data_IF_886092692169
#
_entry.id   IF_886092692169
#
_cell.length_a   1.000
_cell.length_b   1.000
_cell.length_c   1.000
_cell.angle_alpha   90.00
_cell.angle_beta   90.00
_cell.angle_gamma   90.00
#
_symmetry.space_group_name_H-M   'P 1'
#
loop_
_entity.id
_entity.type
_entity.pdbx_description
1 polymer ?
#
# COMPACT_ATOMS: atom_id res chain seq x y z
N UNK A 1 23.40 -24.97 13.37
CA UNK A 1 22.56 -25.48 12.08
C UNK A 1 22.02 -24.51 11.77
N UNK A 2 21.00 -23.84 12.85
CA UNK A 2 19.72 -23.42 12.79
C UNK A 2 20.32 -21.98 12.71
N UNK A 3 21.26 -21.42 13.70
CA UNK A 3 21.96 -20.31 13.58
C UNK A 3 22.54 -19.51 12.49
N UNK A 4 23.23 -20.45 11.49
CA UNK A 4 24.17 -20.35 10.39
C UNK A 4 22.98 -19.88 9.60
N UNK A 5 21.55 -20.64 9.69
CA UNK A 5 20.12 -20.30 8.61
C UNK A 5 19.86 -18.99 8.51
N UNK A 6 20.00 -18.57 9.92
CA UNK A 6 18.68 -17.33 10.54
C UNK A 6 19.76 -16.22 10.50
N UNK A 7 21.26 -15.88 10.26
CA UNK A 7 22.07 -15.27 10.13
C UNK A 7 22.31 -15.18 8.76
N UNK A 8 22.22 -16.15 7.48
CA UNK A 8 22.02 -16.14 6.61
C UNK A 8 20.80 -14.85 5.83
N UNK A 9 20.04 -15.07 6.61
CA UNK A 9 18.84 -15.06 6.29
C UNK A 9 18.31 -13.70 6.55
N UNK A 10 18.98 -12.63 7.94
CA UNK A 10 18.72 -11.81 8.62
C UNK A 10 19.97 -11.14 7.18
N UNK A 11 21.12 -11.40 7.31
CA UNK A 11 22.23 -10.98 6.05
C UNK A 11 21.13 -10.32 5.06
N UNK A 12 20.57 -11.43 4.37
CA UNK A 12 19.97 -11.53 2.84
C UNK A 12 18.92 -10.08 3.16
N UNK A 13 18.01 -10.24 4.11
CA UNK A 13 16.85 -9.30 4.39
C UNK A 13 17.58 -7.39 4.85
N UNK A 14 18.69 -7.59 5.39
CA UNK A 14 19.33 -6.25 5.39
C UNK A 14 20.10 -5.90 4.22
N UNK A 15 20.67 -6.80 3.52
CA UNK A 15 21.01 -6.69 2.26
C UNK A 15 19.53 -5.94 1.52
N UNK A 16 19.00 -6.01 1.09
CA UNK A 16 17.79 -6.21 0.57
C UNK A 16 16.97 -4.97 1.03
N UNK A 17 16.72 -4.61 2.39
CA UNK A 17 16.57 -3.67 2.29
C UNK A 17 17.78 -1.96 2.11
N UNK A 18 18.61 -2.37 2.03
CA UNK A 18 19.54 -1.64 2.08
C UNK A 18 19.53 -0.96 0.60
N UNK A 19 19.38 -2.21 -0.31
CA UNK A 19 19.31 -1.94 -1.65
C UNK A 19 17.78 -1.09 -2.10
N UNK A 20 16.60 -1.34 -1.44
CA UNK A 20 15.35 -1.10 -1.63
C UNK A 20 15.66 0.36 -1.33
N UNK A 21 16.06 0.92 -0.46
CA UNK A 21 16.61 2.05 0.21
C UNK A 21 17.33 3.08 -0.49
N UNK A 22 18.39 2.55 -1.36
CA UNK A 22 19.15 3.07 -2.05
C UNK A 22 18.23 3.65 -3.46
N UNK A 23 17.75 2.51 -4.00
CA UNK A 23 17.07 2.69 -5.09
C UNK A 23 15.70 3.43 -5.54
N UNK A 24 14.87 2.93 -4.39
CA UNK A 24 13.81 3.61 -4.14
C UNK A 24 13.17 4.92 -2.54
N UNK A 25 14.31 5.58 -2.87
CA UNK A 25 14.20 6.51 -1.69
C UNK A 25 12.71 7.40 -1.50
N UNK A 26 12.05 7.48 -0.90
CA UNK A 26 10.58 8.10 -1.16
C UNK A 26 11.09 9.45 -0.38
N UNK A 27 11.28 9.51 0.66
CA UNK A 27 11.64 11.10 1.22
C UNK A 27 10.77 10.65 2.67
N UNK A 28 10.45 9.86 2.81
CA UNK A 28 9.50 9.65 4.24
C UNK A 28 10.17 8.32 5.01
N UNK A 29 10.84 8.26 5.94
CA UNK A 29 11.36 7.32 6.09
C UNK A 29 10.54 6.10 6.67
N UNK A 30 9.62 6.38 6.96
CA UNK A 30 8.46 5.47 7.50
C UNK A 30 7.99 5.00 6.34
N UNK A 31 7.69 5.69 5.55
CA UNK A 31 6.99 4.96 3.93
C UNK A 31 7.97 3.84 3.19
N UNK A 32 9.07 4.61 3.25
CA UNK A 32 10.12 3.55 3.28
C UNK A 32 10.45 2.76 3.16
N UNK A 33 10.35 2.11 5.01
CA UNK A 33 10.35 1.12 5.64
C UNK A 33 9.28 -0.02 5.47
N UNK A 34 7.97 0.94 5.55
CA UNK A 34 7.16 0.06 4.87
C UNK A 34 6.71 -0.98 3.91
N UNK A 35 6.99 0.09 2.39
CA UNK A 35 7.20 -0.23 0.76
C UNK A 35 9.05 -1.53 0.71
N UNK A 36 9.38 -1.18 1.58
CA UNK A 36 10.95 -2.02 1.46
C UNK A 36 10.02 -3.79 1.91
N UNK A 37 9.31 -3.70 2.92
CA UNK A 37 8.71 -4.96 3.93
C UNK A 37 7.76 -5.50 3.25
N UNK A 38 7.04 -4.73 2.46
CA UNK A 38 5.79 -5.40 1.64
C UNK A 38 6.51 -5.98 0.01
N UNK A 39 7.43 -4.84 -0.42
CA UNK A 39 8.20 -5.25 -1.87
C UNK A 39 9.34 -6.72 -1.39
N UNK A 40 9.64 -6.85 -0.42
CA UNK A 40 10.41 -8.15 0.39
C UNK A 40 9.38 -9.35 0.60
N UNK A 41 7.80 -9.13 0.93
CA UNK A 41 6.82 -9.76 0.80
C UNK A 41 6.60 -9.98 -0.53
N UNK A 42 6.41 -9.30 -1.25
CA UNK A 42 5.41 -9.28 -2.78
C UNK A 42 6.73 -10.31 -3.27
N UNK A 43 8.39 -10.08 -3.20
CA UNK A 43 9.31 -11.42 -3.85
C UNK A 43 8.91 -12.71 -3.09
N UNK A 44 8.55 -12.80 -2.63
CA UNK A 44 8.27 -13.88 -1.36
C UNK A 44 7.07 -14.67 -2.11
N UNK A 45 5.86 -14.11 -2.17
CA UNK A 45 4.89 -14.58 -2.55
C UNK A 45 4.58 -14.40 -3.92
N UNK A 46 6.03 -14.25 -5.38
CA UNK A 46 5.54 -14.01 -6.49
C UNK A 46 4.94 -12.69 -6.80
N UNK A 47 4.43 -12.14 -6.04
CA UNK A 47 3.69 -10.91 -6.73
C UNK A 47 5.01 -9.71 -7.36
N UNK A 48 3.88 -8.88 -8.61
CA UNK A 48 5.41 -7.90 -8.95
C UNK A 48 4.77 -6.48 -8.66
N UNK A 49 5.31 -6.04 -7.58
CA UNK A 49 5.13 -5.04 -6.99
C UNK A 49 5.96 -3.95 -8.38
N UNK A 50 4.96 -2.67 -8.74
CA UNK A 50 5.96 -1.19 -8.76
C UNK A 50 4.84 -0.10 -8.12
N UNK A 51 6.37 0.50 -7.79
CA UNK A 51 5.80 1.49 -6.99
C UNK A 51 6.70 3.08 -7.52
N UNK A 52 5.89 4.14 -7.07
CA UNK A 52 5.97 5.39 -7.50
C UNK A 52 5.67 6.38 -6.75
N UNK A 53 6.31 6.53 -5.69
CA UNK A 53 6.21 7.34 -4.58
C UNK A 53 6.87 8.44 -4.21
N UNK A 54 6.28 9.77 -4.24
CA UNK A 54 6.71 10.53 -3.32
C UNK A 54 6.42 10.99 -2.36
N UNK A 55 7.01 10.63 -1.03
CA UNK A 55 6.93 10.34 0.65
C UNK A 55 7.22 11.65 1.36
N UNK A 56 7.54 12.76 0.26
CA UNK A 56 7.84 13.94 1.11
C UNK A 56 6.51 14.71 1.68
N UNK A 57 5.34 14.51 0.95
CA UNK A 57 4.35 14.96 0.79
C UNK A 57 3.44 13.91 2.24
N UNK A 58 3.83 12.96 2.83
CA UNK A 58 2.97 12.40 3.62
C UNK A 58 3.42 12.94 5.03
N UNK A 59 5.00 14.06 5.72
CA UNK A 59 5.32 14.88 6.33
C UNK A 59 3.80 14.83 7.31
N UNK A 60 3.01 15.54 7.06
CA UNK A 60 2.07 15.61 7.73
C UNK A 60 1.22 14.32 8.44
N UNK A 61 1.37 13.30 8.41
CA UNK A 61 0.60 11.98 9.32
C UNK A 61 2.15 11.52 10.26
N UNK A 62 1.26 10.81 11.05
CA UNK A 62 1.85 10.20 12.16
C UNK A 62 2.01 9.14 11.69
N UNK A 63 3.10 7.97 12.11
CA UNK A 63 3.54 6.91 11.73
C UNK A 63 2.73 6.15 12.11
N UNK A 64 1.36 5.80 12.22
CA UNK A 64 0.51 5.28 12.73
C UNK A 64 -0.32 4.96 11.94
N UNK A 65 -0.92 6.75 11.33
CA UNK A 65 -1.79 6.98 9.94
C UNK A 65 -1.04 6.72 8.73
N UNK A 66 0.26 6.61 8.51
CA UNK A 66 0.60 6.24 7.56
C UNK A 66 0.40 4.82 7.52
N UNK A 67 0.86 3.51 8.78
CA UNK A 67 0.81 2.61 8.73
C UNK A 67 -1.26 2.07 8.17
N UNK A 68 -1.81 2.66 8.53
CA UNK A 68 -3.22 2.78 8.20
C UNK A 68 -3.27 3.17 6.85
N UNK A 69 -3.13 3.88 6.41
CA UNK A 69 -3.76 4.63 5.35
C UNK A 69 -2.61 3.79 3.89
N UNK A 70 -1.58 3.54 4.13
CA UNK A 70 -0.77 3.23 3.38
C UNK A 70 -0.69 1.39 3.34
N UNK A 71 -0.55 1.22 4.66
CA UNK A 71 -0.04 -0.57 5.23
C UNK A 71 -1.30 -1.34 4.83
N UNK A 72 -3.14 -1.18 5.80
CA UNK A 72 -3.84 -1.68 5.47
C UNK A 72 -3.82 -1.95 4.11
N UNK A 73 -4.15 -0.85 2.98
CA UNK A 73 -4.16 -0.95 1.49
C UNK A 73 -3.38 -1.87 0.69
N UNK A 74 -2.24 -1.91 1.15
CA UNK A 74 -1.10 -2.89 0.60
C UNK A 74 -1.53 -4.43 1.21
N UNK A 75 -1.66 -4.40 2.20
CA UNK A 75 -2.12 -6.10 3.01
C UNK A 75 -2.90 -6.58 2.40
N UNK A 76 -4.24 -5.90 2.42
CA UNK A 76 -5.40 -5.96 1.34
C UNK A 76 -4.90 -6.60 0.03
N UNK A 77 -4.16 -6.11 -1.06
CA UNK A 77 -3.98 -6.44 -2.45
C UNK A 77 -3.28 -7.60 -1.96
N UNK A 78 -1.77 -7.81 -1.00
CA UNK A 78 -1.15 -8.82 -1.14
C UNK A 78 -1.87 -9.81 -0.62
N UNK A 79 -2.75 -10.19 0.16
CA UNK A 79 -3.70 -11.09 0.37
C UNK A 79 -4.50 -11.58 -1.36
N UNK A 80 -5.09 -10.73 -1.54
CA UNK A 80 -6.01 -10.71 -2.45
C UNK A 80 -4.96 -11.81 -3.67
N UNK A 81 -3.98 -10.98 -4.35
CA UNK A 81 -2.54 -11.51 -5.14
C UNK A 81 -2.38 -12.78 -4.48
N UNK A 82 -2.28 -13.38 -2.90
CA UNK A 82 -1.80 -14.70 -3.00
C UNK A 82 -2.41 -15.98 -3.59
N UNK A 83 -3.79 -15.26 -3.37
CA UNK A 83 -4.86 -16.29 -4.14
C UNK A 83 -4.73 -16.44 -5.61
N UNK A 84 -3.99 -15.25 -6.54
CA UNK A 84 -4.53 -15.26 -7.46
C UNK A 84 -3.31 -16.73 -8.23
N UNK A 85 -4.03 -17.69 -9.01
CA UNK A 85 -3.49 -18.78 -9.36
C UNK A 85 -2.57 -18.76 -10.79
N UNK A 86 -2.53 -17.54 -11.28
CA UNK A 86 -1.87 -17.26 -12.63
C UNK A 86 -0.59 -16.28 -11.83
N UNK A 87 0.56 -16.83 -12.05
CA UNK A 87 1.94 -15.88 -11.38
C UNK A 87 1.99 -14.34 -12.44
N UNK A 88 1.62 -14.51 -13.24
CA UNK A 88 1.90 -13.42 -14.29
C UNK A 88 0.89 -12.50 -14.07
N UNK A 89 -0.28 -12.72 -13.12
CA UNK A 89 -1.09 -11.77 -13.21
C UNK A 89 -1.12 -11.33 -11.55
N UNK A 90 -0.11 -11.53 -10.96
CA UNK A 90 0.21 -11.00 -9.63
C UNK A 90 0.28 -10.02 -9.74
N UNK A 91 -0.38 -8.91 -10.24
CA UNK A 91 0.37 -7.50 -10.31
C UNK A 91 -0.54 -6.80 -9.28
N UNK A 92 0.74 -6.05 -8.48
CA UNK A 92 0.31 -5.26 -8.00
C UNK A 92 1.04 -3.20 -7.97
N UNK A 93 0.19 -2.36 -8.30
CA UNK A 93 0.86 -0.94 -8.20
C UNK A 93 0.52 -0.23 -7.08
N UNK A 94 1.40 1.04 -6.92
CA UNK A 94 1.15 1.64 -6.05
C UNK A 94 2.08 3.10 -6.67
N UNK A 95 0.79 4.21 -6.49
CA UNK A 95 1.50 5.35 -6.43
C UNK A 95 1.05 6.83 -5.73
N UNK A 96 1.83 7.36 -5.24
CA UNK A 96 2.06 8.38 -4.28
C UNK A 96 2.00 9.61 -4.82
N UNK A 97 2.01 10.76 -4.91
CA UNK A 97 1.60 11.93 -5.48
C UNK A 97 0.87 12.89 -5.15
N UNK A 98 1.57 13.90 -4.99
CA UNK A 98 0.92 15.46 -4.79
C UNK A 98 0.03 15.68 -6.11
N UNK A 99 -1.49 16.40 -6.39
CA UNK A 99 -2.50 16.89 -7.20
C UNK A 99 -2.95 17.96 -7.08
N UNK A 100 -2.77 18.95 -7.27
CA UNK A 100 -4.20 20.23 -7.00
C UNK A 100 -4.68 20.37 -5.64
N UNK A 101 -3.18 20.43 -4.78
CA UNK A 101 -3.47 20.78 -3.18
C UNK A 101 -3.57 19.36 -2.56
N UNK A 102 -3.66 18.13 -2.94
CA UNK A 102 -3.81 17.26 -2.71
C UNK A 102 -2.82 15.62 -2.59
N UNK A 103 -2.60 15.08 -1.44
CA UNK A 103 -1.99 14.25 -2.06
C UNK A 103 -2.61 12.57 -2.12
N UNK A 104 -2.72 12.21 -3.32
CA UNK A 104 -3.00 11.12 -4.17
C UNK A 104 -2.48 9.68 -3.43
N UNK A 105 -3.08 9.01 -2.69
CA UNK A 105 -2.84 7.81 -2.57
C UNK A 105 -3.46 6.53 -3.61
N UNK A 106 -2.75 5.60 -4.05
CA UNK A 106 -3.69 4.87 -5.50
C UNK A 106 -2.90 3.29 -5.22
N UNK A 107 -3.78 2.67 -5.09
CA UNK A 107 -2.90 1.09 -4.85
C UNK A 107 -3.82 -0.21 -5.47
N UNK A 108 -3.76 -0.57 -6.45
CA UNK A 108 -3.99 -1.46 -7.53
C UNK A 108 -3.48 -2.33 -7.43
N UNK A 109 -4.28 -3.56 -7.90
CA UNK A 109 -4.07 -4.80 -7.69
C UNK A 109 -5.27 -5.62 -8.99
N UNK A 110 -4.50 -6.29 -9.65
CA UNK A 110 -5.16 -7.73 -10.23
C UNK A 110 -6.11 -8.23 -10.10
N UNK A 111 -7.24 -8.48 -10.14
CA UNK A 111 -8.34 -9.36 -9.51
C UNK A 111 -9.55 -9.37 -10.66
N UNK A 112 -9.10 -10.94 -10.86
CA UNK A 112 -10.31 -11.49 -12.23
C UNK A 112 -11.77 -11.12 -11.67
N UNK A 113 -12.36 -11.58 -10.52
CA UNK A 113 -13.78 -11.66 -9.94
C UNK A 113 -14.26 -10.79 -9.57
N UNK A 114 -15.11 -10.25 -9.95
CA UNK A 114 -15.56 -8.77 -9.71
C UNK A 114 -15.91 -8.70 -8.30
N UNK A 115 -15.29 -7.43 -7.63
CA UNK A 115 -15.72 -7.46 -6.26
C UNK A 115 -16.78 -6.18 -5.98
N UNK A 116 -17.89 -6.89 -5.44
CA UNK A 116 -19.27 -6.44 -5.21
C UNK A 116 -18.90 -5.20 -3.52
N UNK A 117 -19.45 -4.32 -4.21
CA UNK A 117 -19.28 -2.86 -3.12
C UNK A 117 -20.99 -2.88 -2.51
N UNK A 118 -20.72 -2.79 -1.11
CA UNK A 118 -21.92 -2.69 -0.29
C UNK A 118 -22.60 -1.11 -0.52
N UNK A 119 -23.75 -0.44 0.09
CA UNK A 119 -23.96 0.54 0.18
C UNK A 119 -22.83 1.98 0.75
N UNK A 120 -22.73 1.21 1.52
CA UNK A 120 -20.99 2.68 1.71
C UNK A 120 -20.04 2.46 0.80
N UNK A 121 -20.06 2.01 -0.68
CA UNK A 121 -19.50 2.06 -1.21
C UNK A 121 -17.69 1.25 -1.06
N UNK A 122 -18.07 0.35 0.20
CA UNK A 122 -16.81 -0.64 0.36
C UNK A 122 -17.15 -2.11 0.36
N UNK A 123 -15.73 -2.49 0.13
CA UNK A 123 -16.14 -4.52 -0.39
C UNK A 123 -16.78 -4.46 0.34
N UNK A 124 -17.88 -5.51 0.57
CA UNK A 124 -19.03 -6.56 0.92
C UNK A 124 -17.70 -7.69 1.13
N UNK A 125 -17.96 -7.96 2.63
CA UNK A 125 -16.89 -8.83 3.25
C UNK A 125 -16.88 -9.68 2.51
N UNK A 126 -15.43 -10.31 1.83
CA UNK A 126 -15.09 -11.46 0.98
C UNK A 126 -14.97 -12.69 1.81
N UNK A 127 -15.36 -13.62 1.05
CA UNK A 127 -15.47 -15.31 1.74
C UNK A 127 -13.80 -15.37 2.24
N UNK A 128 -12.86 -14.51 1.83
CA UNK A 128 -11.14 -14.31 1.68
C UNK A 128 -11.13 -13.87 3.10
N UNK A 129 -11.67 -13.34 3.77
CA UNK A 129 -11.40 -12.21 4.74
C UNK A 129 -10.34 -10.80 5.14
N UNK A 130 -10.47 -10.58 4.25
CA UNK A 130 -9.56 -9.12 3.51
C UNK A 130 -9.71 -8.59 4.62
N UNK A 131 -9.07 -7.64 4.94
CA UNK A 131 -8.92 -6.03 5.94
C UNK A 131 -9.83 -5.44 5.74
N UNK A 132 -10.42 -4.96 6.94
CA UNK A 132 -11.87 -3.69 6.39
C UNK A 132 -10.80 -2.11 6.24
N UNK A 133 -11.46 -2.10 4.99
CA UNK A 133 -10.71 -0.76 4.57
C UNK A 133 -11.96 0.06 5.51
N UNK A 134 -12.81 0.09 6.02
CA UNK A 134 -13.67 1.14 7.05
C UNK A 134 -12.33 2.11 7.85
N UNK A 135 -11.36 0.81 8.61
CA UNK A 135 -10.50 1.94 8.95
C UNK A 135 -9.98 2.99 8.45
N UNK A 136 -9.21 2.64 6.97
CA UNK A 136 -8.56 3.62 6.28
C UNK A 136 -9.77 4.31 5.91
N UNK A 137 -10.51 4.60 5.66
CA UNK A 137 -12.36 5.73 5.30
C UNK A 137 -12.23 6.73 6.11
N UNK A 138 -12.08 6.10 7.85
CA UNK A 138 -12.14 6.52 8.88
C UNK A 138 -11.08 7.62 8.61
N UNK A 139 -9.88 7.19 8.53
CA UNK A 139 -8.42 7.98 8.79
C UNK A 139 -8.26 8.79 7.73
N UNK A 140 -8.41 8.46 6.43
CA UNK A 140 -8.76 9.51 5.75
C UNK A 140 -9.62 10.39 5.63
N UNK A 141 -10.79 10.68 6.33
CA UNK A 141 -11.69 11.29 6.82
C UNK A 141 -11.58 11.79 7.56
N UNK A 142 -10.81 11.76 8.57
CA UNK A 142 -10.42 12.46 9.68
C UNK A 142 -9.17 14.03 9.19
N UNK A 143 -8.94 13.69 7.91
CA UNK A 143 -8.23 14.65 7.53
C UNK A 143 -8.51 15.68 6.50
N UNK A 144 -9.53 15.48 6.56
CA UNK A 144 -10.72 16.18 5.17
C UNK A 144 -10.43 15.50 4.10
N UNK A 145 -10.19 14.17 4.15
CA UNK A 145 -10.10 13.46 2.29
C UNK A 145 -11.26 12.47 2.55
N UNK A 146 -10.47 12.02 1.56
CA UNK A 146 -12.08 10.80 0.48
C UNK A 146 -11.60 9.68 0.42
N UNK A 147 -11.92 8.40 0.52
CA UNK A 147 -11.57 7.36 0.01
C UNK A 147 -12.76 6.69 -0.65
N UNK A 148 -12.02 5.98 -2.15
CA UNK A 148 -13.13 5.35 -3.03
C UNK A 148 -12.44 4.18 -3.50
N UNK A 149 -13.35 2.96 -3.64
CA UNK A 149 -12.67 1.66 -4.17
C UNK A 149 -13.37 1.31 -5.55
N UNK A 150 -12.89 0.62 -6.26
CA UNK A 150 -13.58 0.82 -7.61
C UNK A 150 -12.80 -0.85 -8.41
N UNK A 151 -14.25 -1.38 -8.42
CA UNK A 151 -13.21 -2.83 -9.18
C UNK A 151 -13.96 -2.17 -10.76
N UNK A 152 -12.85 -2.49 -11.47
CA UNK A 152 -12.98 -2.22 -12.68
C UNK A 152 -12.19 -3.03 -14.24
N UNK A 153 -12.79 -3.39 -15.26
CA UNK A 153 -11.83 -4.42 -16.29
C UNK A 153 -10.51 -4.96 -15.27
N UNK A 154 -10.99 -6.05 -14.53
CA UNK A 154 -9.78 -7.03 -13.62
C UNK A 154 -9.20 -6.55 -12.66
N UNK A 155 -9.61 -4.98 -12.49
CA UNK A 155 -8.54 -4.20 -11.16
C UNK A 155 -9.25 -3.73 -10.69
N UNK A 156 -8.83 -4.02 -9.43
CA UNK A 156 -9.21 -3.43 -7.89
C UNK A 156 -8.50 -2.13 -7.73
N UNK A 157 -8.63 -0.98 -7.31
CA UNK A 157 -8.37 -0.12 -7.07
C UNK A 157 -8.93 0.94 -5.79
N UNK A 158 -8.07 0.94 -5.10
CA UNK A 158 -8.10 1.72 -3.56
C UNK A 158 -7.73 3.18 -4.04
N UNK A 159 -8.42 4.72 -3.68
CA UNK A 159 -8.14 5.82 -4.11
C UNK A 159 -7.88 6.76 -2.59
N UNK A 160 -7.41 6.87 -2.28
CA UNK A 160 -6.56 7.98 -0.64
C UNK A 160 -6.61 9.33 -2.07
N UNK A 161 -7.38 10.37 -1.06
CA UNK A 161 -7.25 11.58 -1.97
C UNK A 161 -7.09 12.46 -0.22
N UNK A 162 -5.90 12.92 0.21
CA UNK A 162 -5.86 13.71 1.68
C UNK A 162 -5.47 15.44 0.98
N UNK A 163 -5.89 16.35 1.41
CA UNK A 163 -5.88 17.39 1.79
C UNK A 163 -4.09 17.58 2.13
N UNK A 164 -3.50 18.55 1.15
CA UNK A 164 -1.99 18.55 2.20
C UNK A 164 -2.29 20.35 2.92
N UNK A 165 -2.00 20.04 4.31
CA UNK A 165 -1.73 21.34 5.27
C UNK A 165 -1.24 22.61 4.15
N UNK A 166 -2.17 23.66 4.70
CA UNK A 166 -1.46 24.85 4.42
C UNK A 166 -0.19 24.86 5.51
N UNK A 167 1.17 24.92 4.63
CA UNK A 167 1.89 25.79 5.95
C UNK A 167 1.37 27.19 6.37
N UNK A 168 1.38 27.18 7.96
CA UNK A 168 1.18 28.31 8.62
C UNK A 168 2.13 29.36 8.33
N UNK A 169 1.36 30.69 7.47
CA UNK A 169 2.56 31.93 7.44
C UNK A 169 2.70 32.58 8.68
N UNK A 170 3.91 32.33 9.41
CA UNK A 170 4.67 32.75 10.29
C UNK A 170 5.11 34.81 9.70
#
# INVERSE_FOLDING_TARGET
>A
RDRAKQDAALARMESGIRQYEAENKTGNPVLDTLLTAKSMECQEQGIHMTSVADGQWLGFLSTREICTLVGVPLDNAVESLTAEPDPEKRLLRVAIYAQSGCVMLRFENYCAAPVALGPDGLPVRSAHGGYDLRGVQAAARQHGGTMTVKWENSWFTVRILLPIPKKESM
#
